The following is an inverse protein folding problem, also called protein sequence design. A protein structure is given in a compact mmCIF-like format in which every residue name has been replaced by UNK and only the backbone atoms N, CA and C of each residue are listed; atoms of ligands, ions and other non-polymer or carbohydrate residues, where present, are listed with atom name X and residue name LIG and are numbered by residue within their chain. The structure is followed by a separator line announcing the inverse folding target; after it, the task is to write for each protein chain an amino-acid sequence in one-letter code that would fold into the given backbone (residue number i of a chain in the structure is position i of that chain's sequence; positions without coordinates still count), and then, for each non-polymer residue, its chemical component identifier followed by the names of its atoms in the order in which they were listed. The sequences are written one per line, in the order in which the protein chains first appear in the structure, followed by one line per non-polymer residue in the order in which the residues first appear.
data_IF_819878663789
#
_entry.id   IF_819878663789
#
_cell.length_a   1.000
_cell.length_b   1.000
_cell.length_c   1.000
_cell.angle_alpha   90.00
_cell.angle_beta   90.00
_cell.angle_gamma   90.00
#
_symmetry.space_group_name_H-M   'P 1'
#
loop_
_entity.id
_entity.type
_entity.pdbx_description
1 polymer ?
#
# COMPACT_ATOMS: atom_id res chain seq x y z
N UNK A 1 16.82 8.86 13.24
CA UNK A 1 17.62 8.04 12.50
C UNK A 1 16.84 6.35 12.23
N UNK A 2 16.99 6.08 10.94
CA UNK A 2 16.48 5.66 10.65
C UNK A 2 16.65 3.98 10.70
N UNK A 3 15.72 3.45 10.84
CA UNK A 3 15.82 2.27 11.53
C UNK A 3 15.94 0.94 10.61
N UNK A 4 15.85 1.33 9.17
CA UNK A 4 16.62 0.32 7.58
C UNK A 4 17.79 0.37 7.78
N UNK A 5 18.38 1.56 8.44
CA UNK A 5 20.03 2.25 8.19
C UNK A 5 20.83 0.99 9.21
N UNK A 6 19.98 1.40 10.57
CA UNK A 6 20.74 0.19 11.45
C UNK A 6 20.58 -0.84 11.20
N UNK A 7 19.11 -2.01 10.97
CA UNK A 7 19.57 -3.18 10.77
C UNK A 7 20.23 -3.36 9.64
N UNK A 8 20.80 -2.76 8.00
CA UNK A 8 21.66 -2.90 7.47
C UNK A 8 22.67 -2.69 7.67
N UNK A 9 23.53 -2.16 9.17
CA UNK A 9 24.91 -2.36 9.49
C UNK A 9 24.40 -3.26 10.79
N UNK A 10 23.71 -4.03 11.03
CA UNK A 10 23.86 -5.07 11.89
C UNK A 10 23.72 -6.18 11.24
N UNK A 11 23.40 -6.24 9.96
CA UNK A 11 23.29 -7.78 8.73
C UNK A 11 25.15 -7.67 8.49
N UNK A 12 25.82 -6.33 7.92
CA UNK A 12 27.27 -6.21 8.06
C UNK A 12 27.90 -6.59 9.03
N UNK A 13 27.68 -5.94 9.84
CA UNK A 13 28.72 -6.43 11.28
C UNK A 13 28.10 -8.46 11.82
N UNK A 14 27.26 -9.11 11.06
CA UNK A 14 26.92 -9.99 10.92
C UNK A 14 27.27 -10.80 10.01
N UNK A 15 28.23 -10.22 9.13
CA UNK A 15 28.50 -10.82 8.00
C UNK A 15 27.37 -11.69 7.14
N UNK A 16 26.59 -10.80 7.19
CA UNK A 16 24.32 -11.92 6.25
C UNK A 16 25.16 -11.04 5.01
N UNK A 17 25.07 -11.60 3.94
CA UNK A 17 25.13 -10.86 2.59
C UNK A 17 23.73 -10.78 2.09
N UNK A 18 23.58 -9.31 1.83
CA UNK A 18 22.23 -8.95 1.46
C UNK A 18 22.11 -7.97 0.77
N UNK A 19 20.87 -7.63 -0.32
CA UNK A 19 21.44 -6.60 -1.18
C UNK A 19 21.25 -5.39 -0.28
N UNK A 20 22.23 -4.18 -0.39
CA UNK A 20 22.17 -3.25 -0.31
C UNK A 20 21.45 -2.08 -0.77
N UNK A 21 21.15 -2.35 -2.41
CA UNK A 21 20.68 -1.60 -2.88
C UNK A 21 19.23 -1.78 -3.64
N UNK A 22 18.72 -2.56 -2.76
CA UNK A 22 17.43 -2.97 -2.73
C UNK A 22 16.26 -2.01 -3.11
N UNK A 23 15.90 -1.10 -3.86
CA UNK A 23 14.43 -0.69 -3.88
C UNK A 23 13.25 -1.49 -3.03
N UNK A 24 12.84 -1.13 -1.79
CA UNK A 24 12.04 -1.85 -0.70
C UNK A 24 10.21 -2.26 -1.67
N UNK A 25 10.19 -1.00 -2.14
CA UNK A 25 8.66 -1.20 -2.68
C UNK A 25 8.74 -2.20 -4.01
N UNK A 26 9.62 -1.63 -4.58
CA UNK A 26 9.75 -3.04 -5.94
C UNK A 26 9.89 -4.41 -5.52
N UNK A 27 10.73 -4.72 -4.25
CA UNK A 27 10.72 -5.89 -3.81
C UNK A 27 9.38 -6.51 -3.33
N UNK A 28 8.59 -5.62 -2.28
CA UNK A 28 7.99 -6.35 -2.05
C UNK A 28 6.22 -6.03 -2.89
N UNK A 29 6.16 -5.33 -3.84
CA UNK A 29 5.02 -5.37 -4.38
C UNK A 29 5.56 -5.39 -6.11
N UNK A 30 4.45 -5.60 -7.33
CA UNK A 30 4.51 -5.49 -8.65
C UNK A 30 4.24 -4.38 -9.10
N UNK A 31 4.33 -3.86 -10.44
CA UNK A 31 4.56 -2.84 -11.01
C UNK A 31 2.81 -2.75 -11.60
N UNK A 32 2.05 -3.45 -11.43
CA UNK A 32 0.53 -3.39 -11.58
C UNK A 32 -0.23 -3.01 -10.74
N UNK A 33 0.42 -4.17 -9.30
CA UNK A 33 -0.08 -3.92 -7.94
C UNK A 33 0.14 -1.84 -7.48
N UNK A 34 1.01 -1.67 -7.57
CA UNK A 34 1.45 -0.07 -7.22
C UNK A 34 0.54 0.64 -8.27
N UNK A 35 0.20 0.30 -9.32
CA UNK A 35 -0.61 0.94 -10.93
C UNK A 35 -2.37 1.21 -10.53
N UNK A 36 -2.54 -0.38 -9.93
CA UNK A 36 -3.35 -0.27 -9.21
C UNK A 36 -3.95 0.97 -8.02
N UNK A 37 -3.25 0.24 -7.35
CA UNK A 37 -3.35 1.45 -5.87
C UNK A 37 -3.27 2.88 -6.03
N UNK A 38 -2.54 3.41 -7.26
CA UNK A 38 -2.76 4.32 -7.17
C UNK A 38 -4.49 4.65 -8.38
N UNK A 39 -4.82 4.37 -8.50
CA UNK A 39 -5.87 4.10 -9.50
C UNK A 39 -7.29 3.82 -8.62
N UNK A 40 -6.80 3.71 -7.30
CA UNK A 40 -7.97 3.59 -6.06
C UNK A 40 -7.55 4.50 -5.47
N UNK A 41 -6.98 5.70 -5.93
CA UNK A 41 -6.63 7.03 -4.92
C UNK A 41 -5.53 7.33 -3.85
N UNK A 42 -4.77 5.89 -4.24
CA UNK A 42 -3.42 6.12 -3.57
C UNK A 42 -2.50 7.33 -3.72
N UNK A 43 -1.84 7.90 -2.76
CA UNK A 43 -0.96 8.94 -3.61
C UNK A 43 0.17 8.31 -3.83
N UNK A 44 0.87 8.85 -5.50
CA UNK A 44 2.36 8.20 -6.02
C UNK A 44 3.84 8.84 -5.01
N UNK A 45 3.74 8.95 -4.08
CA UNK A 45 4.81 8.91 -3.18
C UNK A 45 5.54 7.88 -2.36
N UNK A 46 6.19 7.38 -1.70
CA UNK A 46 7.10 6.42 -1.14
C UNK A 46 6.72 6.01 -0.05
N UNK A 47 6.32 6.83 0.64
CA UNK A 47 5.94 6.78 1.93
C UNK A 47 4.21 6.02 2.11
N UNK A 48 3.51 6.26 0.94
CA UNK A 48 1.99 5.59 0.79
C UNK A 48 2.11 4.12 0.42
N UNK A 49 3.45 4.23 -0.54
CA UNK A 49 3.42 2.83 -1.36
C UNK A 49 4.19 2.07 -0.74
N UNK A 50 4.75 2.52 0.53
CA UNK A 50 5.50 1.33 1.76
C UNK A 50 4.13 0.80 2.72
N UNK A 51 2.83 1.79 3.14
CA UNK A 51 2.36 2.08 4.02
C UNK A 51 0.99 0.41 2.91
N UNK A 52 1.12 0.58 2.02
CA UNK A 52 0.25 -0.10 0.88
C UNK A 52 0.66 -1.67 0.66
N UNK A 53 1.83 -1.68 0.99
CA UNK A 53 2.52 -3.05 1.20
C UNK A 53 2.02 -3.74 2.07
N UNK A 54 2.52 -2.61 3.01
CA UNK A 54 1.87 -3.00 4.88
C UNK A 54 0.63 -3.68 5.19
N UNK A 55 -0.71 -3.26 4.20
CA UNK A 55 -1.77 -3.23 4.64
C UNK A 55 -2.47 -4.65 3.34
N UNK A 56 -1.05 -4.92 2.82
CA UNK A 56 -1.74 -6.09 1.64
C UNK A 56 -1.04 -7.38 2.34
N UNK A 57 0.31 -7.00 2.69
CA UNK A 57 0.79 -7.95 3.32
C UNK A 57 1.05 -8.31 5.15
N UNK A 58 -0.13 -7.60 5.58
CA UNK A 58 -0.19 -7.83 7.33
C UNK A 58 -0.28 -9.43 7.68
N UNK A 59 -0.02 -9.19 9.04
CA UNK A 59 -0.01 -10.52 9.30
C UNK A 59 -0.67 -10.30 10.88
N UNK A 60 -1.21 -9.64 11.38
CA UNK A 60 -1.74 -8.46 12.74
C UNK A 60 -2.81 -7.56 11.74
N UNK A 61 -3.85 -7.82 12.11
CA UNK A 61 -5.16 -6.61 11.32
C UNK A 61 -4.33 -5.07 11.50
N UNK A 62 -4.46 -4.06 10.64
CA UNK A 62 -3.65 -3.05 10.68
C UNK A 62 -4.82 -1.79 11.40
N UNK A 63 -3.86 -1.04 11.79
CA UNK A 63 -4.53 -0.20 12.46
C UNK A 63 -3.62 1.16 12.12
N UNK A 64 -4.67 1.78 11.38
CA UNK A 64 -4.59 2.98 10.54
C UNK A 64 -4.53 4.33 11.21
N UNK A 65 -3.53 4.82 10.99
CA UNK A 65 -3.31 6.68 11.79
C UNK A 65 -3.27 7.45 10.09
N UNK A 66 -4.47 7.92 9.95
CA UNK A 66 -4.99 8.37 9.15
C UNK A 66 -5.29 10.10 9.20
N UNK A 67 -4.82 10.89 9.36
CA UNK A 67 -5.19 12.24 10.08
C UNK A 67 -6.25 13.13 8.23
N UNK A 68 -5.88 12.70 7.44
CA UNK A 68 -5.61 13.55 5.89
C UNK A 68 -7.05 12.79 5.22
N UNK A 69 -7.28 11.45 5.73
CA UNK A 69 -8.69 10.36 5.03
C UNK A 69 -8.48 10.19 3.90
N UNK A 70 -6.80 10.36 3.47
CA UNK A 70 -6.38 9.53 2.34
C UNK A 70 -6.07 7.79 1.97
N UNK A 71 -5.69 7.04 3.50
CA UNK A 71 -5.52 6.24 3.52
C UNK A 71 -7.59 5.60 3.48
N UNK A 72 -7.93 6.08 4.33
CA UNK A 72 -9.83 5.54 4.34
C UNK A 72 -10.08 5.55 2.97
N UNK A 73 -10.09 6.66 2.42
CA UNK A 73 -10.26 6.88 0.68
C UNK A 73 -9.67 5.54 -0.16
N UNK A 74 -8.42 5.35 0.00
CA UNK A 74 -7.79 4.27 -0.67
C UNK A 74 -8.38 3.34 -0.58
N UNK A 75 -8.21 2.66 0.93
CA UNK A 75 -9.06 1.27 1.49
C UNK A 75 -10.54 1.19 0.65
N UNK A 76 -11.48 2.06 0.62
CA UNK A 76 -12.88 2.00 0.12
C UNK A 76 -12.96 1.75 -1.21
N UNK A 77 -11.98 2.31 -1.76
CA UNK A 77 -11.98 2.27 -3.46
C UNK A 77 -11.21 0.73 -3.67
N UNK A 78 -10.17 0.47 -3.23
CA UNK A 78 -9.62 -0.96 -3.30
C UNK A 78 -10.36 -1.61 -3.07
N UNK A 79 -11.17 -2.17 -1.88
CA UNK A 79 -11.96 -3.34 -1.46
C UNK A 79 -13.53 -2.88 -1.62
N UNK A 80 -13.62 -2.30 -2.85
CA UNK A 80 -15.03 -1.73 -3.13
C UNK A 80 -15.99 -2.66 -3.75
N UNK A 81 -15.04 -3.73 -4.70
CA UNK A 81 -16.19 -5.01 -4.90
C UNK A 81 -16.34 -6.15 -4.00
N UNK A 82 -15.57 -5.55 -2.88
CA UNK A 82 -15.66 -6.79 -1.78
C UNK A 82 -16.55 -6.39 -1.08
N UNK A 83 -17.78 -5.71 -1.12
CA UNK A 83 -18.86 -5.14 -0.30
C UNK A 83 -18.22 -4.71 0.98
N UNK A 84 -16.71 -3.54 1.27
CA UNK A 84 -16.53 -3.18 2.68
C UNK A 84 -17.18 -2.30 3.12
N UNK A 85 -17.55 -2.81 4.63
CA UNK A 85 -18.66 -1.43 5.37
C UNK A 85 -17.41 -0.78 5.87
N UNK A 86 -17.84 0.58 6.17
CA UNK A 86 -17.50 1.41 7.26
C UNK A 86 -18.21 1.60 8.47
N UNK A 87 -18.11 1.53 9.34
CA UNK A 87 -18.80 1.39 10.73
C UNK A 87 -17.88 2.24 11.95
N UNK A 88 -18.20 2.40 13.02
CA UNK A 88 -17.38 2.71 14.19
C UNK A 88 -18.07 1.87 15.76
N UNK A 89 -17.27 2.36 16.63
CA UNK A 89 -17.60 1.61 17.82
C UNK A 89 -18.57 2.33 18.36
N UNK A 90 -19.04 3.31 17.98
CA UNK A 90 -20.08 4.04 18.62
C UNK A 90 -21.15 4.17 17.79
N UNK A 91 -21.38 3.18 16.26
CA UNK A 91 -22.46 3.05 15.71
C UNK A 91 -23.38 1.86 16.30
N UNK A 92 -24.76 1.84 16.26
CA UNK A 92 -25.82 0.83 17.20
C UNK A 92 -25.68 -0.16 16.44
N UNK A 93 -25.20 0.07 15.07
CA UNK A 93 -25.18 -1.08 14.21
C UNK A 93 -23.73 -1.97 14.35
N UNK A 94 -23.16 -1.56 14.72
CA UNK A 94 -21.54 -2.19 14.92
C UNK A 94 -21.66 -3.71 15.27
N UNK A 95 -22.22 -4.21 15.79
CA UNK A 95 -22.47 -5.71 15.99
C UNK A 95 -23.24 -6.13 15.13
N UNK A 96 -24.06 -5.96 14.77
CA UNK A 96 -24.55 -6.57 13.42
C UNK A 96 -23.75 -6.33 12.27
N UNK A 97 -22.58 -5.20 12.29
CA UNK A 97 -22.45 -5.29 10.79
C UNK A 97 -20.55 -6.01 10.75
N UNK A 98 -20.20 -6.03 12.15
CA UNK A 98 -19.29 -7.05 12.39
C UNK A 98 -19.58 -8.52 12.55
N UNK A 99 -20.56 -8.85 12.82
CA UNK A 99 -20.85 -10.36 12.60
C UNK A 99 -21.30 -10.79 11.21
N UNK A 100 -21.80 -9.73 10.23
CA UNK A 100 -22.45 -10.03 9.32
C UNK A 100 -20.55 -9.80 8.38
N UNK A 101 -20.10 -8.77 8.65
CA UNK A 101 -18.58 -9.07 7.95
C UNK A 101 -17.99 -10.42 8.37
N UNK A 102 -18.00 -10.95 9.68
CA UNK A 102 -17.41 -11.99 9.66
C UNK A 102 -17.68 -13.77 9.12
N UNK A 103 -19.55 -13.38 9.05
CA UNK A 103 -20.02 -14.68 8.44
C UNK A 103 -19.36 -14.68 6.96
N UNK A 104 -19.92 -13.16 6.50
CA UNK A 104 -20.03 -13.33 4.55
C UNK A 104 -18.25 -13.18 3.86
N UNK A 105 -17.23 -12.79 5.15
CA UNK A 105 -15.91 -13.00 4.56
C UNK A 105 -15.58 -11.19 3.79
N UNK A 106 -16.39 -10.45 4.13
CA UNK A 106 -16.71 -9.22 3.89
C UNK A 106 -15.49 -8.09 4.59
N UNK A 107 -14.52 -7.02 3.95
CA UNK A 107 -13.85 -5.92 4.87
C UNK A 107 -14.94 -5.36 5.46
N UNK A 108 -14.04 -4.66 6.70
CA UNK A 108 -14.85 -4.08 7.84
C UNK A 108 -13.72 -3.01 7.72
N UNK A 109 -13.98 -1.75 7.60
CA UNK A 109 -13.16 -0.37 8.21
C UNK A 109 -13.88 -0.14 9.78
N UNK A 110 -13.50 0.21 10.79
CA UNK A 110 -14.01 0.31 11.57
C UNK A 110 -13.03 1.56 12.39
N UNK A 111 -13.71 2.99 12.42
CA UNK A 111 -13.23 3.90 13.36
C UNK A 111 -13.10 3.89 14.68
N UNK A 112 -12.03 3.91 15.40
CA UNK A 112 -11.30 3.93 16.63
C UNK A 112 -10.52 4.97 17.09
N UNK A 113 -10.58 5.04 18.53
CA UNK A 113 -9.81 5.99 19.51
C UNK A 113 -8.83 4.95 20.53
N UNK A 114 -7.79 5.49 20.67
CA UNK A 114 -7.00 4.15 20.76
C UNK A 114 -6.16 4.61 22.38
N UNK A 115 -6.70 2.89 23.03
CA UNK A 115 -6.06 2.37 24.43
C UNK A 115 -4.47 2.08 24.05
N UNK A 116 -3.68 2.20 25.18
CA UNK A 116 -3.05 1.49 24.59
C UNK A 116 -2.44 0.13 24.69
N UNK A 117 -3.38 -0.82 25.69
CA UNK A 117 -3.53 -2.27 25.32
C UNK A 117 -3.79 -2.83 23.84
N UNK A 118 -4.22 -1.58 22.69
CA UNK A 118 -4.03 -2.73 21.87
C UNK A 118 -2.67 -2.84 20.69
N UNK A 119 -2.07 -2.18 21.18
CA UNK A 119 -0.43 -2.06 20.52
C UNK A 119 -0.06 -3.08 20.27
N UNK A 120 -0.27 -4.11 20.76
CA UNK A 120 0.44 -5.66 20.99
C UNK A 120 -0.31 -6.32 20.29
N UNK A 121 -1.60 -6.13 19.46
CA UNK A 121 -2.40 -7.04 19.05
C UNK A 121 -2.80 -6.42 17.41
N UNK A 122 -2.39 -5.29 16.96
CA UNK A 122 -2.52 -4.68 15.74
C UNK A 122 -1.40 -4.50 14.86
N UNK A 123 -0.90 -4.09 13.58
CA UNK A 123 -0.19 -3.57 12.95
C UNK A 123 -0.41 -2.11 12.53
N UNK A 124 0.56 -1.23 13.19
CA UNK A 124 0.51 0.17 13.03
C UNK A 124 0.78 0.52 11.53
N UNK A 125 0.13 0.99 10.97
CA UNK A 125 0.65 1.53 9.31
C UNK A 125 0.14 3.35 9.37
N UNK A 126 1.13 4.34 9.49
CA UNK A 126 0.97 5.27 9.39
C UNK A 126 0.84 6.42 8.30
N UNK A 127 -0.21 6.79 8.35
CA UNK A 127 -0.59 7.56 6.92
C UNK A 127 -0.34 9.21 7.15
N UNK A 128 0.22 9.80 8.23
CA UNK A 128 0.46 11.00 8.72
C UNK A 128 1.27 11.26 7.50
N UNK A 129 1.22 12.72 6.81
CA UNK A 129 2.28 13.30 5.48
C UNK A 129 2.83 13.71 6.43
N UNK A 130 4.11 13.65 5.85
CA UNK A 130 5.56 14.31 6.29
C UNK A 130 5.50 15.04 5.09
N UNK A 131 6.92 16.14 5.54
CA UNK A 131 7.30 17.18 4.37
C UNK A 131 7.73 16.50 3.02
N UNK A 132 8.27 15.75 3.08
CA UNK A 132 8.84 14.82 1.61
C UNK A 132 7.77 14.08 1.37
N UNK A 133 6.93 13.39 1.38
CA UNK A 133 5.62 12.91 1.40
C UNK A 133 4.54 14.09 0.29
N UNK A 134 4.05 14.98 1.54
CA UNK A 134 3.30 16.24 0.98
C UNK A 134 4.16 17.04 -0.15
N UNK A 135 5.44 17.26 -0.76
CA UNK A 135 6.44 18.17 -1.84
C UNK A 135 6.13 17.06 -2.74
N UNK A 136 6.29 15.53 -2.59
CA UNK A 136 6.18 14.75 -4.04
C UNK A 136 4.76 14.58 -4.28
N UNK A 137 4.13 14.27 -3.26
CA UNK A 137 2.34 15.01 -3.54
C UNK A 137 2.05 15.80 -4.46
N UNK A 138 2.13 16.72 -4.07
CA UNK A 138 1.98 18.14 -4.97
C UNK A 138 3.01 18.51 -6.05
N UNK A 139 4.15 17.72 -6.03
CA UNK A 139 4.82 18.10 -7.34
C UNK A 139 4.23 16.74 -8.70
N UNK A 140 3.73 15.82 -7.96
CA UNK A 140 2.97 15.20 -9.05
C UNK A 140 1.86 15.68 -9.54
N UNK A 141 1.28 16.45 -8.77
CA UNK A 141 -0.54 17.07 -8.78
C UNK A 141 0.09 18.10 -9.98
N UNK A 142 1.01 18.84 -9.62
CA UNK A 142 1.37 20.10 -10.38
C UNK A 142 1.69 19.80 -11.70
N UNK A 143 2.91 18.57 -12.13
CA UNK A 143 2.72 18.04 -13.02
C UNK A 143 2.00 17.69 -14.05
N UNK A 144 0.85 16.79 -13.17
CA UNK A 144 -0.33 16.32 -14.08
C UNK A 144 -0.88 17.91 -14.30
N UNK A 145 -1.19 18.92 -13.93
CA UNK A 145 -2.17 19.92 -14.30
C UNK A 145 -1.08 20.73 -15.29
N UNK A 146 0.09 21.19 -14.99
CA UNK A 146 1.17 21.76 -16.03
C UNK A 146 1.69 20.87 -17.15
N UNK A 147 1.90 19.91 -17.28
CA UNK A 147 2.62 19.13 -18.51
C UNK A 147 1.61 17.37 -18.42
N UNK A 148 0.18 17.54 -18.68
CA UNK A 148 -0.82 16.26 -19.02
C UNK A 148 0.17 15.29 -20.13
N UNK A 149 0.74 15.77 -21.22
CA UNK A 149 1.78 14.86 -21.78
C UNK A 149 2.60 14.50 -21.45
N UNK A 150 3.48 15.11 -20.19
CA UNK A 150 4.53 14.55 -19.95
C UNK A 150 3.93 12.83 -18.79
N UNK A 151 2.92 13.50 -17.96
CA UNK A 151 2.40 12.19 -17.03
C UNK A 151 1.52 11.11 -17.82
N UNK A 152 1.21 12.12 -18.66
CA UNK A 152 0.30 10.66 -20.03
C UNK A 152 1.98 9.57 -20.22
N UNK A 153 2.87 10.20 -20.89
CA UNK A 153 3.82 9.61 -21.16
C UNK A 153 4.12 9.05 -20.25
N UNK A 154 4.16 9.12 -18.84
CA UNK A 154 5.30 8.64 -17.86
C UNK A 154 3.95 7.66 -17.49
N UNK A 155 2.81 7.24 -17.56
CA UNK A 155 1.60 6.78 -17.24
C UNK A 155 1.69 5.32 -18.27
N UNK A 156 1.83 5.88 -19.92
CA UNK A 156 1.93 4.79 -20.74
C UNK A 156 3.05 4.22 -20.73
N UNK A 157 4.13 4.73 -20.50
CA UNK A 157 5.57 3.76 -20.35
C UNK A 157 5.83 2.94 -19.00
N UNK A 158 5.05 3.23 -18.11
CA UNK A 158 4.63 2.45 -16.66
C UNK A 158 3.29 1.29 -17.49
N UNK A 159 2.64 1.12 -18.19
CA UNK A 159 2.03 0.25 -18.08
C UNK A 159 2.60 -0.57 -19.64
N UNK A 160 3.25 -0.12 -20.50
CA UNK A 160 3.92 -0.58 -21.41
C UNK A 160 5.21 -1.41 -20.54
N UNK A 161 5.58 -1.38 -19.83
CA UNK A 161 6.73 -1.68 -18.77
C UNK A 161 5.77 -3.00 -17.95
N UNK A 162 4.97 -2.83 -17.24
CA UNK A 162 3.91 -3.60 -16.73
C UNK A 162 3.42 -4.80 -17.84
N UNK A 163 2.83 -4.57 -18.72
CA UNK A 163 2.56 -5.45 -19.94
C UNK A 163 3.88 -6.43 -20.55
N UNK A 164 4.74 -5.83 -20.73
CA UNK A 164 6.41 -6.55 -21.22
C UNK A 164 6.56 -7.73 -19.85
N UNK A 165 6.51 -7.17 -18.58
CA UNK A 165 6.97 -7.38 -17.43
C UNK A 165 6.10 -9.45 -17.40
N UNK A 166 4.84 -8.49 -17.74
CA UNK A 166 3.78 -9.88 -17.87
C UNK A 166 4.24 -11.03 -18.76
N UNK A 167 3.88 -10.25 -19.88
CA UNK A 167 4.32 -11.10 -21.65
C UNK A 167 5.55 -12.42 -20.94
N UNK A 168 6.85 -11.34 -20.12
CA UNK A 168 7.98 -11.97 -19.87
C UNK A 168 7.65 -13.26 -19.07
N UNK A 169 7.03 -13.23 -17.89
CA UNK A 169 6.81 -14.36 -16.83
C UNK A 169 6.21 -15.16 -17.74
N UNK A 170 5.06 -14.80 -18.83
CA UNK A 170 4.07 -15.39 -19.23
C UNK A 170 5.05 -16.64 -20.17
N UNK A 171 6.15 -15.82 -21.23
CA UNK A 171 6.98 -16.91 -22.04
C UNK A 171 8.04 -17.75 -21.16
N UNK A 172 8.46 -17.45 -20.27
CA UNK A 172 9.24 -17.62 -19.03
C UNK A 172 8.55 -19.48 -18.78
N UNK A 173 7.28 -19.19 -18.17
CA UNK A 173 6.30 -19.97 -17.44
C UNK A 173 6.01 -21.28 -18.88
N UNK A 174 5.55 -20.69 -19.74
CA UNK A 174 5.29 -21.42 -21.08
C UNK A 174 6.57 -21.97 -21.60
N UNK A 175 7.88 -21.35 -21.52
CA UNK A 175 8.63 -22.03 -21.98
C UNK A 175 9.49 -23.17 -20.69
N UNK A 176 9.51 -23.18 -19.52
CA UNK A 176 9.56 -24.36 -18.71
C UNK A 176 8.51 -25.26 -18.72
N UNK A 177 6.99 -24.66 -19.41
CA UNK A 177 6.00 -26.48 -19.33
C UNK A 177 6.29 -26.76 -20.70
N UNK A 178 7.32 -26.41 -21.39
CA UNK A 178 7.70 -26.89 -22.58
C UNK A 178 8.80 -28.06 -22.78
N UNK A 179 9.75 -27.82 -21.96
CA UNK A 179 10.67 -28.64 -21.25
C UNK A 179 10.63 -29.76 -20.44
#
# INVERSE_FOLDING_TARGET
QNLFTTWSHHLQQANIQFRTDIARTEYLSNADERLRWQASSLPADDLCTENAIMLKRFNRYPLIIDPSGQATEFIMNEYKDRKITRTSFLDDAFRKNLESALRFGNPLLVQVEFPPDLCSRVTFVNFTVTRSSLQSQCLNEVLKAERPDVDEKRSDLLKLQGEFQLRLRQLEKSLLQAL
#
